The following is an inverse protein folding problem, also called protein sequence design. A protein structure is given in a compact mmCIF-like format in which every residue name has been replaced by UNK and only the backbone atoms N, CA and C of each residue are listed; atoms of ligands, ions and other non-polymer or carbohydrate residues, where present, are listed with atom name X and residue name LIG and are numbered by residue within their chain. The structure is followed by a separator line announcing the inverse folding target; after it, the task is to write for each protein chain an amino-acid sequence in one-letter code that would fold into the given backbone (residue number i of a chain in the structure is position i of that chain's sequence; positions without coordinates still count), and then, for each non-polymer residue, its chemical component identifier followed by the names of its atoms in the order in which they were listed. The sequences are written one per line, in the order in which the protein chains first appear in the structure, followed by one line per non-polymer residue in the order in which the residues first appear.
data_IF_476978733717
#
_entry.id   IF_476978733717
#
_cell.length_a   1.000
_cell.length_b   1.000
_cell.length_c   1.000
_cell.angle_alpha   90.00
_cell.angle_beta   90.00
_cell.angle_gamma   90.00
#
_symmetry.space_group_name_H-M   'P 1'
#
loop_
_entity.id
_entity.type
_entity.pdbx_description
1 polymer ?
#
# COMPACT_ATOMS: atom_id res chain seq x y z
N UNK A 1 -7.74 -44.53 14.31
CA UNK A 1 -6.74 -43.68 14.13
C UNK A 1 -6.09 -43.96 13.03
N UNK A 2 -6.15 -43.81 12.00
CA UNK A 2 -4.72 -44.15 10.86
C UNK A 2 -4.55 -42.40 10.17
N UNK A 3 -3.15 -41.82 10.67
CA UNK A 3 -3.53 -40.59 10.29
C UNK A 3 -2.22 -40.23 10.05
N UNK A 4 -2.18 -40.89 8.18
CA UNK A 4 -1.04 -40.53 7.46
C UNK A 4 -1.17 -40.53 6.15
N UNK A 5 -2.44 -39.98 5.63
CA UNK A 5 -2.92 -39.05 4.02
C UNK A 5 -2.91 -38.26 3.80
N UNK A 6 -2.63 -37.52 4.26
CA UNK A 6 -2.21 -36.18 4.32
C UNK A 6 -1.14 -35.50 3.69
N UNK A 7 -0.02 -36.20 3.25
CA UNK A 7 1.22 -35.83 2.49
C UNK A 7 1.69 -36.32 1.31
N UNK A 8 1.32 -36.64 0.64
CA UNK A 8 1.41 -36.45 -0.99
C UNK A 8 1.67 -35.61 -1.80
N UNK A 9 1.77 -34.28 -1.66
CA UNK A 9 2.03 -33.13 -2.61
C UNK A 9 3.12 -32.95 -3.04
N UNK A 10 3.62 -33.63 -4.02
CA UNK A 10 4.65 -33.68 -5.22
C UNK A 10 6.24 -32.65 -4.30
N UNK A 11 6.95 -34.27 -3.89
CA UNK A 11 8.51 -34.07 -3.27
C UNK A 11 9.18 -34.03 -4.67
N UNK A 12 9.99 -32.82 -4.96
CA UNK A 12 10.74 -32.42 -5.77
C UNK A 12 11.93 -33.11 -5.71
N UNK A 13 12.63 -33.10 -6.81
CA UNK A 13 14.47 -33.55 -6.72
C UNK A 13 15.10 -32.03 -6.52
N UNK A 14 16.32 -31.74 -5.74
CA UNK A 14 16.48 -30.65 -6.15
C UNK A 14 17.26 -31.18 -7.66
N UNK A 15 17.11 -29.70 -8.83
CA UNK A 15 18.23 -29.78 -9.95
C UNK A 15 19.95 -30.02 -9.84
N UNK A 16 20.38 -29.90 -8.57
CA UNK A 16 21.59 -29.17 -8.42
C UNK A 16 22.56 -31.01 -8.05
N UNK A 17 21.91 -31.35 -7.03
CA UNK A 17 22.45 -32.17 -6.44
C UNK A 17 21.34 -33.63 -6.03
N UNK A 18 19.92 -33.76 -6.95
CA UNK A 18 19.11 -34.87 -6.66
C UNK A 18 18.21 -34.99 -5.27
N UNK A 19 18.80 -34.44 -4.07
CA UNK A 19 18.26 -34.32 -3.06
C UNK A 19 16.87 -34.40 -2.66
N UNK A 20 15.93 -35.29 -2.47
CA UNK A 20 14.46 -34.64 -2.35
C UNK A 20 14.06 -33.57 -1.44
N UNK A 21 13.34 -33.22 -1.85
CA UNK A 21 13.02 -31.19 -1.37
C UNK A 21 11.73 -31.22 -1.05
N UNK A 22 11.30 -30.28 0.34
CA UNK A 22 9.90 -30.58 -0.14
C UNK A 22 9.70 -28.75 -0.22
N UNK A 23 8.08 -29.41 -0.95
CA UNK A 23 7.82 -28.03 -1.76
C UNK A 23 7.92 -26.82 -1.13
N UNK A 24 7.87 -27.05 0.08
CA UNK A 24 8.00 -25.25 1.11
C UNK A 24 9.44 -24.88 1.45
N UNK A 25 10.78 -25.70 0.96
CA UNK A 25 11.60 -25.34 0.94
C UNK A 25 12.43 -24.00 -0.08
N UNK A 26 12.75 -22.93 0.65
CA UNK A 26 13.48 -21.99 -0.73
C UNK A 26 14.54 -22.09 -1.44
N UNK A 27 15.21 -23.35 0.26
CA UNK A 27 16.62 -23.56 -0.66
C UNK A 27 17.17 -25.09 -0.10
N UNK A 28 17.82 -25.38 -1.14
CA UNK A 28 18.14 -27.09 -0.65
C UNK A 28 18.62 -27.19 0.51
N UNK A 29 18.33 -28.02 1.32
CA UNK A 29 19.27 -28.24 3.10
C UNK A 29 20.48 -28.55 2.39
N UNK A 30 20.78 -30.02 1.43
CA UNK A 30 21.82 -30.48 1.16
C UNK A 30 22.90 -29.76 0.00
N UNK A 31 22.63 -28.75 -0.62
CA UNK A 31 24.12 -28.06 -1.25
C UNK A 31 23.34 -26.41 -0.79
N UNK A 32 22.42 -26.18 -0.76
CA UNK A 32 22.01 -24.67 -0.45
C UNK A 32 21.92 -23.85 -1.56
N UNK A 33 21.43 -24.76 -2.78
CA UNK A 33 20.99 -23.88 -4.16
C UNK A 33 19.43 -23.41 -3.75
N UNK A 34 19.09 -22.09 -4.29
CA UNK A 34 17.40 -21.69 -3.95
C UNK A 34 16.94 -22.15 -4.74
N UNK A 35 16.04 -23.06 -4.74
CA UNK A 35 15.08 -23.36 -5.60
C UNK A 35 13.90 -22.91 -5.96
N UNK A 36 13.50 -21.60 -5.29
CA UNK A 36 12.54 -20.31 -5.69
C UNK A 36 13.11 -19.02 -5.62
N UNK A 37 12.38 -18.29 -6.26
CA UNK A 37 12.64 -16.88 -6.01
C UNK A 37 12.88 -16.39 -5.02
N UNK A 38 13.77 -15.82 -4.12
CA UNK A 38 13.97 -15.09 -2.56
C UNK A 38 12.42 -14.10 -2.07
N UNK A 39 12.11 -15.03 -1.04
CA UNK A 39 11.14 -13.58 -0.60
C UNK A 39 11.70 -12.52 -0.71
N UNK A 40 10.98 -11.41 -0.32
CA UNK A 40 11.51 -9.97 -0.76
C UNK A 40 12.27 -9.21 0.74
N UNK A 41 13.70 -9.06 0.35
CA UNK A 41 14.58 -8.79 1.37
C UNK A 41 13.75 -7.55 2.39
N UNK A 42 13.48 -8.22 3.73
CA UNK A 42 12.55 -7.69 4.88
C UNK A 42 13.99 -6.32 5.93
N UNK A 43 14.68 -6.00 4.94
CA UNK A 43 15.71 -5.02 5.22
C UNK A 43 14.63 -3.93 6.15
N UNK A 44 15.17 -3.60 7.05
CA UNK A 44 14.34 -2.13 7.60
C UNK A 44 14.57 -0.75 6.60
N UNK A 45 15.59 -0.81 5.74
CA UNK A 45 15.80 -0.07 4.93
C UNK A 45 15.05 0.16 3.49
N UNK A 46 14.74 -1.13 3.08
CA UNK A 46 13.48 -1.49 1.81
C UNK A 46 12.51 -1.40 2.52
N UNK A 47 11.98 -1.57 3.78
CA UNK A 47 10.40 -1.25 4.05
C UNK A 47 10.28 -0.15 4.38
N UNK A 48 11.07 0.63 4.87
CA UNK A 48 11.05 2.14 4.67
C UNK A 48 10.67 2.97 3.73
N UNK A 49 11.51 2.58 3.04
CA UNK A 49 11.35 2.90 1.40
C UNK A 49 10.19 2.39 1.22
N UNK A 50 9.39 1.15 0.98
CA UNK A 50 8.37 0.71 0.77
C UNK A 50 7.11 2.15 0.82
N UNK A 51 7.19 1.89 2.60
CA UNK A 51 6.13 2.90 3.35
C UNK A 51 6.22 4.10 2.77
N UNK A 52 7.70 5.00 2.69
CA UNK A 52 7.62 6.09 2.10
C UNK A 52 7.30 6.56 1.12
N UNK A 53 7.26 5.15 0.14
CA UNK A 53 6.91 4.93 -1.55
C UNK A 53 5.32 5.44 -1.72
N UNK A 54 4.95 4.43 -0.67
CA UNK A 54 3.49 4.41 -0.46
C UNK A 54 3.15 5.49 -0.12
N UNK A 55 3.43 6.33 0.87
CA UNK A 55 2.86 7.83 1.02
C UNK A 55 3.33 8.90 0.24
N UNK A 56 3.91 8.78 -0.79
CA UNK A 56 4.57 10.00 -1.71
C UNK A 56 3.85 9.56 -2.81
N UNK A 57 3.43 8.35 -3.20
CA UNK A 57 2.88 8.44 -4.42
C UNK A 57 1.25 8.47 -4.51
N UNK A 58 0.47 8.69 -3.49
CA UNK A 58 -0.79 9.00 -3.23
C UNK A 58 -1.46 9.40 -4.64
N UNK A 59 -0.64 10.46 -5.59
CA UNK A 59 -1.10 10.74 -7.01
C UNK A 59 -1.06 9.93 -7.73
N UNK A 60 0.32 9.24 -7.93
CA UNK A 60 0.71 8.46 -8.81
C UNK A 60 1.37 6.82 -8.49
N UNK A 61 0.58 6.49 -7.34
CA UNK A 61 0.80 4.95 -7.11
C UNK A 61 -0.20 4.10 -8.21
N UNK A 62 -1.17 4.60 -9.26
CA UNK A 62 -2.28 3.97 -9.87
C UNK A 62 -1.14 2.89 -11.11
N UNK A 63 0.27 3.56 -11.10
CA UNK A 63 0.97 3.18 -12.68
C UNK A 63 2.09 1.93 -11.75
N UNK A 64 2.05 1.87 -10.72
CA UNK A 64 2.79 0.53 -9.87
C UNK A 64 1.75 -0.11 -9.38
N UNK A 65 0.85 -0.02 -8.73
CA UNK A 65 -0.40 -0.35 -8.26
C UNK A 65 -0.76 -1.74 -9.61
N UNK A 66 -0.87 -1.29 -11.03
CA UNK A 66 -1.25 -2.55 -11.89
C UNK A 66 -0.36 -3.52 -11.79
N UNK A 67 0.86 -3.36 -11.25
CA UNK A 67 1.97 -4.44 -10.84
C UNK A 67 1.49 -5.81 -9.66
N UNK A 68 0.94 -4.88 -8.57
CA UNK A 68 0.31 -5.30 -7.36
C UNK A 68 -0.74 -5.88 -7.61
N UNK A 69 -1.82 -5.32 -8.47
CA UNK A 69 -3.40 -6.20 -8.31
C UNK A 69 -3.06 -7.80 -9.23
N UNK A 70 -1.70 -8.27 -9.72
CA UNK A 70 -1.66 -9.26 -10.47
C UNK A 70 -1.04 -10.62 -9.79
N UNK A 71 -1.48 -10.42 -8.41
CA UNK A 71 -0.80 -11.46 -7.14
C UNK A 71 -2.16 -12.14 -6.81
N UNK A 72 -2.50 -13.41 -6.81
CA UNK A 72 -3.84 -14.28 -6.81
C UNK A 72 -3.68 -14.53 -5.51
N UNK A 73 -3.45 -13.42 -4.43
CA UNK A 73 -3.07 -13.97 -2.59
C UNK A 73 -4.13 -13.07 -2.20
N UNK A 74 -5.51 -13.32 -1.56
CA UNK A 74 -6.60 -12.51 -0.72
C UNK A 74 -6.52 -11.64 0.25
N UNK A 75 -5.18 -11.64 0.99
CA UNK A 75 -4.24 -10.27 1.86
C UNK A 75 -4.48 -8.96 0.96
N UNK A 76 -3.95 -9.33 0.04
CA UNK A 76 -3.70 -8.09 -0.78
C UNK A 76 -4.02 -7.34 -1.29
N UNK A 77 -5.85 -7.94 -1.60
CA UNK A 77 -7.14 -6.70 -2.41
C UNK A 77 -7.58 -5.94 -1.10
N UNK A 78 -7.46 -6.42 0.59
CA UNK A 78 -7.57 -5.50 1.70
C UNK A 78 -6.74 -4.15 1.79
N UNK A 79 -5.97 -4.39 1.59
CA UNK A 79 -4.84 -2.90 1.51
C UNK A 79 -4.96 -2.56 0.92
N UNK A 80 -5.14 -2.46 -0.79
CA UNK A 80 -5.99 -2.11 -1.71
C UNK A 80 -7.15 -0.94 -1.53
N UNK A 81 -8.34 -1.54 -0.94
CA UNK A 81 -9.79 -1.11 -0.40
C UNK A 81 -9.56 -0.15 0.10
N UNK A 82 -8.50 -1.03 1.56
CA UNK A 82 -7.98 0.31 2.98
C UNK A 82 -7.31 1.30 2.10
N UNK A 83 -6.64 1.80 1.40
CA UNK A 83 -6.31 3.04 1.08
C UNK A 83 -7.21 3.95 -0.10
N UNK A 84 -7.63 3.28 -0.94
CA UNK A 84 -9.19 3.83 -1.55
C UNK A 84 -10.21 4.54 -0.89
N UNK A 85 -10.92 3.91 0.37
CA UNK A 85 -11.35 4.57 1.38
C UNK A 85 -10.67 6.02 1.90
N UNK A 86 -9.65 5.48 2.55
CA UNK A 86 -8.70 6.25 3.37
C UNK A 86 -8.71 7.82 2.14
N UNK A 87 -8.47 7.80 1.23
CA UNK A 87 -8.02 8.63 -0.02
C UNK A 87 -9.85 9.49 0.05
N UNK A 88 -10.29 8.62 -0.57
CA UNK A 88 -12.22 9.08 -0.31
C UNK A 88 -12.33 10.16 0.63
N UNK A 89 -11.88 9.36 1.62
CA UNK A 89 -12.43 10.28 3.19
C UNK A 89 -11.63 11.20 3.07
N UNK A 90 -10.37 11.37 2.79
CA UNK A 90 -9.06 12.44 3.19
C UNK A 90 -9.52 13.71 2.15
N UNK A 91 -9.86 13.56 0.90
CA UNK A 91 -10.15 14.48 0.09
C UNK A 91 -11.74 14.91 -0.03
N UNK A 92 -12.67 14.54 0.53
CA UNK A 92 -14.04 15.04 1.95
C UNK A 92 -13.40 16.03 2.47
N UNK A 93 -13.15 15.59 3.72
CA UNK A 93 -12.59 16.13 4.39
C UNK A 93 -11.56 17.56 4.22
N UNK A 94 -10.92 17.94 3.35
CA UNK A 94 -10.51 18.79 2.94
C UNK A 94 -11.21 19.40 2.13
N UNK A 95 -12.22 19.32 1.25
CA UNK A 95 -12.98 19.93 0.12
C UNK A 95 -14.12 20.41 1.38
N UNK A 96 -14.71 20.13 2.14
CA UNK A 96 -15.32 20.27 3.69
C UNK A 96 -14.60 22.20 3.91
N UNK A 97 -13.09 21.22 5.14
CA UNK A 97 -12.67 22.01 5.24
C UNK A 97 -12.77 23.59 4.45
N UNK A 98 -11.98 23.42 3.55
CA UNK A 98 -11.58 24.19 2.09
C UNK A 98 -12.87 25.21 1.84
N UNK A 99 -13.76 24.62 2.03
CA UNK A 99 -15.18 25.54 2.21
C UNK A 99 -15.64 26.40 3.17
N UNK A 100 -15.10 25.74 4.22
CA UNK A 100 -15.72 26.65 5.45
C UNK A 100 -14.33 27.69 5.46
N UNK A 101 -13.14 27.43 5.42
CA UNK A 101 -12.48 28.67 5.72
C UNK A 101 -12.60 29.53 4.09
N UNK A 102 -12.99 29.67 3.13
CA UNK A 102 -12.92 30.12 2.11
C UNK A 102 -14.69 31.34 2.56
N UNK A 103 -15.42 30.51 3.34
CA UNK A 103 -16.50 30.90 3.64
C UNK A 103 -16.22 32.27 4.96
N UNK A 104 -15.21 31.48 5.49
CA UNK A 104 -14.86 32.68 6.79
C UNK A 104 -13.91 33.83 6.36
N UNK A 105 -13.45 33.53 5.23
CA UNK A 105 -12.24 34.69 4.92
C UNK A 105 -13.52 35.48 4.26
N UNK A 106 -14.22 35.07 3.55
CA UNK A 106 -15.29 35.82 2.21
C UNK A 106 -15.79 36.86 3.33
N UNK A 107 -16.38 36.67 4.90
CA UNK A 107 -17.33 37.04 5.60
C UNK A 107 -16.14 38.37 6.18
N UNK A 108 -15.02 37.84 6.34
CA UNK A 108 -13.90 39.23 6.86
C UNK A 108 -13.70 39.86 5.89
N UNK A 109 -13.50 39.99 4.90
CA UNK A 109 -12.96 40.71 3.68
C UNK A 109 -14.25 41.46 3.78
N UNK A 110 -15.44 41.35 3.32
CA UNK A 110 -16.54 42.05 3.04
C UNK A 110 -17.16 42.88 3.89
N UNK A 111 -16.90 42.38 5.55
CA UNK A 111 -16.86 43.36 6.56
C UNK A 111 -16.20 44.80 6.89
N UNK A 112 -15.00 43.82 6.55
CA UNK A 112 -13.73 44.57 6.34
C UNK A 112 -14.18 45.84 5.32
N UNK A 113 -14.31 45.57 4.14
CA UNK A 113 -14.81 46.40 2.91
C UNK A 113 -15.44 47.77 3.94
N UNK A 114 -16.90 46.99 4.02
CA UNK A 114 -17.76 47.75 4.28
C UNK A 114 -17.68 49.04 5.51
N UNK A 115 -16.63 48.95 6.48
CA UNK A 115 -15.66 49.63 7.20
C UNK A 115 -14.92 50.65 6.62
N UNK A 116 -14.23 50.37 5.54
CA UNK A 116 -13.00 51.35 5.56
C UNK A 116 -14.34 51.96 4.18
N UNK A 117 -15.12 51.58 3.84
CA UNK A 117 -16.18 52.29 2.87
C UNK A 117 -17.01 53.56 3.63
N UNK A 118 -17.51 53.20 4.64
CA UNK A 118 -17.95 54.37 5.72
C UNK A 118 -16.91 54.64 6.26
N UNK A 119 -15.92 54.43 6.37
CA UNK A 119 -14.89 55.72 7.14
C UNK A 119 -14.33 56.65 6.26
N UNK A 120 -14.26 56.68 4.47
CA UNK A 120 -14.06 57.54 3.89
C UNK A 120 -15.14 58.06 2.99
N UNK A 121 -16.37 58.50 3.73
CA UNK A 121 -17.38 58.81 3.40
C UNK A 121 -18.32 58.66 2.36
N UNK A 122 -18.73 57.42 1.79
CA UNK A 122 -19.72 56.73 1.17
C UNK A 122 -20.70 56.24 1.82
#
# INVERSE_FOLDING_TARGET
MDPNAIQQKTQSACPKCHSLVRPTDYFCYNCGTNLKPKPLNTSIFMQLVLYVGSVVLVPFGIIWGWRYLRQPFTKSKIVGSITIIITIISTIIITIYSINLINDVQRQVNEGIEKQLRNVGY
#
